data_IF_139216607105
#
_entry.id   IF_139216607105
#
_cell.length_a   1.000
_cell.length_b   1.000
_cell.length_c   1.000
_cell.angle_alpha   90.00
_cell.angle_beta   90.00
_cell.angle_gamma   90.00
#
_symmetry.space_group_name_H-M   'P 1'
#
loop_
_entity.id
_entity.type
_entity.pdbx_description
1 polymer ?
#
# COMPACT_ATOMS: atom_id res chain seq x y z
N UNK A 1 20.34 -16.24 -26.13
CA UNK A 1 20.40 -15.20 -25.98
C UNK A 1 18.86 -14.59 -25.43
N UNK A 2 17.94 -14.95 -26.25
CA UNK A 2 16.62 -14.63 -26.27
C UNK A 2 15.88 -14.76 -25.02
N UNK A 3 16.43 -16.38 -24.83
CA UNK A 3 15.44 -17.15 -23.42
C UNK A 3 15.28 -16.41 -22.15
N UNK A 4 16.34 -15.57 -21.91
CA UNK A 4 16.57 -14.52 -20.75
C UNK A 4 15.52 -13.51 -20.74
N UNK A 5 15.10 -12.99 -21.95
CA UNK A 5 14.12 -11.75 -22.21
C UNK A 5 12.97 -12.30 -22.15
N UNK A 6 12.37 -13.41 -23.01
CA UNK A 6 11.04 -13.29 -23.59
C UNK A 6 10.62 -15.17 -22.65
N UNK A 7 9.42 -15.22 -22.57
CA UNK A 7 8.48 -16.11 -22.34
C UNK A 7 8.45 -16.44 -21.04
N UNK A 8 8.46 -18.20 -20.68
CA UNK A 8 8.69 -18.44 -19.44
C UNK A 8 9.74 -18.05 -18.40
N UNK A 9 11.11 -18.18 -18.84
CA UNK A 9 11.79 -17.88 -17.98
C UNK A 9 11.94 -16.48 -17.78
N UNK A 10 11.89 -15.29 -18.68
CA UNK A 10 11.41 -14.26 -18.19
C UNK A 10 10.56 -13.99 -17.07
N UNK A 11 9.55 -14.91 -16.98
CA UNK A 11 8.12 -14.72 -15.80
C UNK A 11 8.92 -15.00 -14.99
N UNK A 12 9.69 -16.49 -14.60
CA UNK A 12 10.40 -17.00 -13.29
C UNK A 12 11.25 -15.99 -12.93
N UNK A 13 12.12 -15.44 -13.91
CA UNK A 13 13.24 -14.30 -13.46
C UNK A 13 12.32 -12.93 -12.49
N UNK A 14 11.72 -12.46 -13.04
CA UNK A 14 10.60 -11.93 -12.61
C UNK A 14 10.28 -11.72 -11.25
N UNK A 15 9.76 -13.04 -11.17
CA UNK A 15 8.93 -13.51 -9.56
C UNK A 15 10.06 -13.72 -8.49
N UNK A 16 11.20 -14.41 -8.78
CA UNK A 16 12.68 -14.87 -8.02
C UNK A 16 13.23 -13.37 -8.06
N UNK A 17 14.46 -13.34 -7.11
CA UNK A 17 14.47 -13.65 -5.57
C UNK A 17 13.37 -13.34 -4.89
N UNK A 18 13.21 -14.41 -4.46
CA UNK A 18 12.30 -14.15 -3.29
C UNK A 18 12.93 -14.50 -1.83
N UNK A 19 12.23 -12.90 -1.11
CA UNK A 19 12.57 -12.97 0.21
C UNK A 19 11.29 -13.13 1.45
N UNK A 20 11.86 -13.48 2.76
CA UNK A 20 11.31 -13.49 3.56
C UNK A 20 11.26 -11.56 4.26
N UNK A 21 10.03 -11.57 5.00
CA UNK A 21 10.31 -10.15 5.59
C UNK A 21 11.48 -9.32 6.46
N UNK A 22 12.36 -10.83 7.22
CA UNK A 22 13.40 -10.84 7.96
C UNK A 22 14.69 -10.53 7.09
N UNK A 23 14.81 -10.79 5.81
CA UNK A 23 16.24 -11.34 4.95
C UNK A 23 17.01 -12.33 4.77
N UNK A 24 16.59 -13.23 6.40
CA UNK A 24 17.77 -13.80 7.03
C UNK A 24 17.84 -15.26 5.76
N UNK A 25 17.05 -15.07 4.96
CA UNK A 25 17.35 -16.66 3.59
C UNK A 25 16.85 -16.02 2.35
N UNK A 26 16.91 -16.66 1.37
CA UNK A 26 16.70 -16.23 0.01
C UNK A 26 16.48 -17.42 -0.67
N UNK A 27 15.16 -17.33 -1.45
CA UNK A 27 14.85 -18.18 -2.58
C UNK A 27 15.20 -17.80 -3.72
N UNK A 28 16.33 -18.58 -4.45
CA UNK A 28 16.69 -18.07 -5.76
C UNK A 28 15.94 -19.31 -6.97
N UNK A 29 16.07 -18.93 -8.21
CA UNK A 29 15.68 -19.84 -9.12
C UNK A 29 16.86 -20.03 -9.64
N UNK A 30 17.20 -20.85 -10.34
CA UNK A 30 18.25 -21.87 -10.97
C UNK A 30 18.11 -21.84 -12.41
N UNK A 31 16.85 -22.41 -12.13
CA UNK A 31 16.19 -23.84 -14.10
C UNK A 31 14.89 -23.96 -13.50
N UNK A 32 14.66 -24.19 -15.19
CA UNK A 32 13.27 -25.11 -15.12
C UNK A 32 13.11 -26.07 -16.14
N UNK A 33 12.46 -26.94 -16.41
CA UNK A 33 12.54 -28.33 -17.36
C UNK A 33 10.90 -28.32 -17.32
N UNK A 34 11.23 -29.02 -18.96
CA UNK A 34 9.57 -29.33 -19.24
C UNK A 34 9.76 -30.66 -19.30
N UNK A 35 9.25 -31.26 -18.96
CA UNK A 35 8.92 -33.04 -19.13
C UNK A 35 7.78 -33.01 -20.67
N UNK A 36 8.04 -34.62 -20.66
CA UNK A 36 7.45 -34.99 -22.06
C UNK A 36 5.79 -35.15 -21.42
N UNK A 37 5.46 -34.99 -22.33
CA UNK A 37 3.52 -34.87 -21.98
C UNK A 37 3.48 -36.33 -21.91
N UNK A 38 2.26 -36.60 -20.98
CA UNK A 38 1.91 -38.48 -20.48
C UNK A 38 1.13 -39.15 -21.53
N UNK A 39 -0.19 -37.94 -22.41
CA UNK A 39 -0.96 -38.19 -23.31
C UNK A 39 -0.44 -37.83 -24.72
N UNK A 40 -0.54 -38.31 -25.75
CA UNK A 40 -0.37 -37.37 -26.95
C UNK A 40 -1.62 -36.38 -27.45
N UNK A 41 -1.68 -35.77 -28.35
CA UNK A 41 -2.85 -34.61 -28.43
C UNK A 41 -4.24 -35.31 -28.39
N UNK A 42 -4.85 -36.46 -29.16
CA UNK A 42 -5.34 -37.34 -29.35
C UNK A 42 -5.87 -37.66 -28.71
N UNK A 43 -5.37 -38.29 -27.85
CA UNK A 43 -5.65 -39.17 -26.46
C UNK A 43 -6.28 -38.29 -25.60
N UNK A 44 -5.62 -37.28 -25.63
CA UNK A 44 -5.95 -36.02 -24.61
C UNK A 44 -7.84 -35.69 -24.99
N UNK A 45 -7.87 -35.43 -26.11
CA UNK A 45 -9.44 -35.30 -27.04
C UNK A 45 -10.31 -36.15 -26.59
N UNK A 46 -9.93 -37.16 -26.47
CA UNK A 46 -10.62 -38.95 -25.94
C UNK A 46 -10.74 -39.54 -25.04
N UNK A 47 -9.61 -38.84 -24.24
CA UNK A 47 -9.63 -39.12 -22.58
C UNK A 47 -10.54 -37.74 -21.96
N UNK A 48 -10.70 -36.65 -22.38
CA UNK A 48 -11.12 -34.94 -21.62
C UNK A 48 -9.99 -34.82 -20.69
N UNK A 49 -8.96 -34.84 -21.20
CA UNK A 49 -7.72 -34.26 -20.30
C UNK A 49 -7.31 -33.34 -21.07
N UNK A 50 -6.44 -32.53 -20.21
CA UNK A 50 -5.58 -31.60 -20.62
C UNK A 50 -4.22 -31.71 -21.23
N UNK A 51 -3.77 -31.63 -22.08
CA UNK A 51 -2.51 -31.55 -22.62
C UNK A 51 -1.61 -30.59 -22.29
N UNK A 52 -0.11 -30.94 -21.91
CA UNK A 52 0.55 -30.35 -20.95
C UNK A 52 1.68 -31.08 -21.00
N UNK A 53 2.83 -30.17 -20.59
CA UNK A 53 3.94 -30.72 -20.19
C UNK A 53 4.04 -30.27 -18.63
N UNK A 54 4.53 -31.48 -18.41
CA UNK A 54 5.36 -31.58 -16.91
C UNK A 54 5.97 -30.96 -16.72
N UNK A 55 5.81 -29.47 -15.47
CA UNK A 55 6.71 -28.38 -15.04
C UNK A 55 7.27 -28.10 -13.84
N UNK A 56 8.86 -28.41 -14.10
CA UNK A 56 9.70 -28.25 -12.85
C UNK A 56 10.60 -27.10 -13.09
N UNK A 57 10.42 -26.97 -11.62
CA UNK A 57 11.25 -25.53 -11.47
C UNK A 57 12.61 -25.95 -10.29
N UNK A 58 13.83 -25.11 -10.40
CA UNK A 58 14.96 -25.72 -9.86
C UNK A 58 14.73 -24.82 -9.25
N UNK A 59 15.33 -24.92 -7.51
CA UNK A 59 15.09 -23.81 -6.80
C UNK A 59 16.61 -23.89 -5.76
N UNK A 60 16.90 -22.79 -5.50
CA UNK A 60 18.08 -23.09 -4.46
C UNK A 60 17.40 -22.32 -3.34
N UNK A 61 17.69 -22.44 -1.68
CA UNK A 61 17.52 -21.88 -0.68
C UNK A 61 18.64 -21.31 -0.60
N UNK A 62 18.99 -20.17 -0.26
CA UNK A 62 20.39 -19.37 0.21
C UNK A 62 19.94 -19.86 1.60
N UNK A 63 20.73 -20.11 2.47
CA UNK A 63 21.30 -20.09 3.64
C UNK A 63 22.42 -20.10 4.23
N UNK A 64 22.66 -20.73 5.55
CA UNK A 64 24.62 -20.77 5.70
C UNK A 64 25.02 -22.10 5.15
N UNK A 65 23.60 -23.22 5.21
CA UNK A 65 24.11 -24.31 4.14
C UNK A 65 22.98 -24.16 3.37
N UNK A 66 23.02 -23.83 1.84
CA UNK A 66 22.79 -24.01 0.70
C UNK A 66 22.40 -25.33 0.04
N UNK A 67 20.51 -25.54 -0.10
CA UNK A 67 19.88 -26.71 -0.79
C UNK A 67 19.35 -26.15 -2.02
N UNK A 68 19.96 -26.84 -2.75
CA UNK A 68 18.99 -26.90 -4.29
C UNK A 68 18.09 -28.21 -4.44
N UNK A 69 17.02 -27.45 -5.25
CA UNK A 69 16.03 -28.74 -5.37
C UNK A 69 14.85 -28.64 -6.53
N UNK A 70 14.76 -29.61 -6.98
CA UNK A 70 14.19 -29.76 -8.15
C UNK A 70 12.56 -29.60 -7.77
N UNK A 71 11.78 -28.87 -8.11
CA UNK A 71 9.82 -28.85 -7.31
C UNK A 71 9.51 -29.01 -8.34
N UNK A 72 8.38 -29.78 -8.56
CA UNK A 72 7.26 -30.30 -10.00
C UNK A 72 6.00 -29.23 -9.44
N UNK A 73 5.66 -28.30 -10.39
CA UNK A 73 4.76 -27.38 -9.76
C UNK A 73 3.22 -27.54 -10.54
N UNK A 74 3.52 -28.90 -11.15
CA UNK A 74 2.17 -29.26 -12.10
C UNK A 74 2.38 -29.06 -13.83
N UNK A 75 1.76 -29.53 -13.91
CA UNK A 75 1.42 -29.82 -15.81
C UNK A 75 1.19 -27.89 -16.19
N UNK A 76 2.27 -27.29 -17.41
CA UNK A 76 1.43 -26.63 -18.33
C UNK A 76 0.90 -26.64 -19.65
N UNK A 77 -0.44 -26.02 -20.20
CA UNK A 77 -1.38 -26.47 -21.45
C UNK A 77 0.12 -25.65 -21.92
N UNK A 78 0.56 -26.59 -22.73
CA UNK A 78 1.47 -26.40 -24.35
C UNK A 78 0.22 -25.81 -25.52
N UNK A 79 0.83 -24.78 -26.43
CA UNK A 79 -0.39 -24.50 -27.21
C UNK A 79 0.64 -24.91 -28.59
N UNK A 80 -0.84 -25.23 -29.37
CA UNK A 80 -0.75 -26.28 -30.62
C UNK A 80 -0.47 -25.44 -31.71
N UNK A 81 -0.53 -26.11 -32.67
CA UNK A 81 0.45 -24.73 -33.98
C UNK A 81 -0.36 -23.61 -34.66
N UNK A 82 -2.06 -23.90 -34.34
CA UNK A 82 -3.19 -23.12 -34.63
C UNK A 82 -3.37 -21.94 -33.60
N UNK A 83 -2.49 -22.05 -32.60
CA UNK A 83 -2.92 -21.10 -31.33
C UNK A 83 -4.19 -21.52 -30.61
N UNK A 84 -4.87 -22.96 -30.75
CA UNK A 84 -4.98 -23.38 -29.80
C UNK A 84 -4.14 -24.32 -28.65
N UNK A 85 -5.00 -24.46 -27.62
CA UNK A 85 -4.67 -25.36 -26.34
C UNK A 85 -6.22 -26.79 -26.20
N UNK A 86 -5.41 -27.80 -25.51
CA UNK A 86 -6.53 -28.69 -25.71
C UNK A 86 -6.65 -28.83 -24.21
N UNK A 87 -7.67 -28.51 -23.31
CA UNK A 87 -8.50 -28.34 -21.85
C UNK A 87 -9.32 -29.40 -21.76
N UNK A 88 -9.22 -30.16 -20.93
CA UNK A 88 -10.66 -31.07 -20.15
C UNK A 88 -10.77 -31.65 -21.93
N UNK A 89 -9.81 -31.80 -23.00
CA UNK A 89 -10.62 -32.60 -24.50
C UNK A 89 -11.15 -31.54 -24.81
N UNK A 90 -11.30 -30.38 -24.91
CA UNK A 90 -12.12 -29.36 -25.42
C UNK A 90 -10.76 -28.48 -26.00
N UNK A 91 -10.89 -28.11 -27.23
CA UNK A 91 -9.94 -26.48 -27.86
C UNK A 91 -10.54 -25.89 -27.47
N UNK A 92 -9.38 -24.88 -27.05
CA UNK A 92 -9.84 -23.82 -26.73
C UNK A 92 -8.62 -22.83 -26.76
N UNK A 93 -8.54 -21.55 -27.11
CA UNK A 93 -7.94 -20.56 -27.49
C UNK A 93 -8.14 -19.08 -26.25
N UNK A 94 -6.88 -18.35 -26.03
CA UNK A 94 -7.05 -17.20 -25.60
C UNK A 94 -7.61 -16.09 -25.96
N UNK A 95 -8.36 -15.60 -25.35
CA UNK A 95 -9.29 -14.46 -26.12
C UNK A 95 -8.54 -13.49 -25.24
N UNK A 96 -7.86 -11.74 -25.69
CA UNK A 96 -7.75 -10.95 -25.15
C UNK A 96 -8.68 -10.12 -24.37
N UNK A 97 -8.71 -9.60 -23.52
CA UNK A 97 -9.84 -8.88 -22.80
C UNK A 97 -9.04 -7.50 -22.01
N UNK A 98 -10.11 -6.45 -22.39
CA UNK A 98 -9.73 -5.01 -21.96
C UNK A 98 -9.86 -5.11 -20.36
N UNK A 99 -9.02 -4.48 -20.12
CA UNK A 99 -9.36 -4.58 -18.45
C UNK A 99 -7.96 -2.92 -18.06
N UNK A 100 -8.81 -2.75 -16.80
CA UNK A 100 -8.14 -1.18 -16.16
C UNK A 100 -6.93 -1.39 -16.19
N UNK A 101 -5.84 0.26 -16.26
CA UNK A 101 -4.81 -0.27 -16.42
C UNK A 101 -3.93 -0.28 -14.85
N UNK A 102 -3.21 -0.91 -15.01
CA UNK A 102 -2.57 -0.32 -13.32
C UNK A 102 -1.86 1.05 -13.05
N UNK A 103 -2.00 1.60 -11.91
CA UNK A 103 -1.93 3.19 -11.80
C UNK A 103 -2.87 3.47 -10.65
N UNK A 104 -2.45 5.04 -10.82
CA UNK A 104 -3.29 5.76 -9.69
C UNK A 104 -4.21 6.80 -10.77
N UNK A 105 -5.52 6.29 -10.08
CA UNK A 105 -7.16 7.25 -10.99
C UNK A 105 -7.66 8.10 -10.29
N UNK A 106 -8.00 9.32 -10.08
CA UNK A 106 -8.02 10.27 -9.81
C UNK A 106 -9.93 10.73 -10.45
N UNK A 107 -11.09 10.42 -9.35
CA UNK A 107 -12.17 10.18 -9.56
C UNK A 107 -12.64 11.87 -8.69
N UNK A 108 -13.95 12.09 -9.38
CA UNK A 108 -14.79 13.62 -9.30
C UNK A 108 -15.97 13.02 -9.05
N UNK A 109 -16.70 12.70 -7.83
CA UNK A 109 -18.23 12.47 -7.73
C UNK A 109 -18.90 13.52 -7.73
N UNK A 110 -19.54 14.30 -9.02
CA UNK A 110 -20.22 15.47 -8.84
C UNK A 110 -21.67 15.46 -8.48
N UNK A 111 -22.27 13.85 -8.56
CA UNK A 111 -23.65 13.56 -8.47
C UNK A 111 -23.97 14.09 -6.79
N UNK A 112 -23.34 14.33 -6.11
CA UNK A 112 -23.90 14.75 -4.78
C UNK A 112 -24.38 16.05 -4.47
N UNK A 113 -25.21 16.75 -4.08
CA UNK A 113 -26.02 17.80 -4.59
C UNK A 113 -25.39 18.68 -4.09
N UNK A 114 -24.58 18.99 -3.09
CA UNK A 114 -23.75 20.05 -3.11
C UNK A 114 -22.20 20.48 -2.85
N UNK A 115 -21.40 19.44 -3.10
CA UNK A 115 -20.19 19.31 -3.12
C UNK A 115 -19.53 18.15 -3.69
N UNK A 116 -18.91 18.46 -4.93
CA UNK A 116 -17.63 17.42 -5.28
C UNK A 116 -16.88 16.74 -3.95
N UNK A 117 -17.13 15.46 -4.32
CA UNK A 117 -16.51 14.29 -3.41
C UNK A 117 -15.54 14.20 -4.35
N UNK A 118 -14.44 13.93 -3.62
CA UNK A 118 -13.24 13.74 -4.13
C UNK A 118 -12.50 12.05 -4.10
N UNK A 119 -11.88 11.33 -4.97
CA UNK A 119 -11.78 9.88 -4.84
C UNK A 119 -10.41 9.31 -5.32
N UNK A 120 -9.98 8.87 -5.07
CA UNK A 120 -8.57 8.29 -5.57
C UNK A 120 -8.39 6.47 -5.62
N UNK A 121 -8.65 5.96 -6.66
CA UNK A 121 -8.16 4.52 -7.10
C UNK A 121 -7.25 3.91 -7.47
N UNK A 122 -6.00 3.05 -6.17
CA UNK A 122 -4.68 2.55 -6.81
C UNK A 122 -5.20 1.00 -7.16
N UNK A 123 -4.68 0.98 -8.55
CA UNK A 123 -4.99 0.09 -9.12
C UNK A 123 -3.36 -0.46 -9.56
N UNK A 124 -3.28 -1.72 -8.32
CA UNK A 124 -1.79 -2.24 -8.71
C UNK A 124 -1.88 -3.28 -9.91
N UNK A 125 -0.51 -3.79 -10.48
CA UNK A 125 -0.60 -4.77 -11.88
C UNK A 125 -1.29 -6.02 -11.04
N UNK A 126 -0.89 -6.20 -9.71
CA UNK A 126 -1.14 -7.31 -9.34
C UNK A 126 -1.26 -7.30 -8.09
N UNK A 127 -2.46 -7.59 -7.28
CA UNK A 127 -2.75 -7.33 -6.11
C UNK A 127 -4.21 -6.92 -5.84
N UNK A 128 -4.50 -6.45 -4.69
CA UNK A 128 -5.65 -5.88 -4.42
C UNK A 128 -5.82 -4.29 -4.39
N UNK A 129 -7.33 -3.82 -5.17
CA UNK A 129 -7.02 -2.39 -5.50
C UNK A 129 -7.16 -1.34 -4.03
N UNK A 130 -7.13 -0.41 -3.66
CA UNK A 130 -7.16 0.49 -2.91
C UNK A 130 -7.64 1.83 -3.25
N UNK A 131 -9.07 1.83 -2.75
CA UNK A 131 -10.05 3.05 -3.07
C UNK A 131 -9.84 3.94 -1.77
N UNK A 132 -8.99 5.47 -1.92
CA UNK A 132 -9.21 6.60 -0.87
C UNK A 132 -10.50 7.52 -1.56
N UNK A 133 -11.47 7.35 -0.61
CA UNK A 133 -12.65 8.45 -0.78
C UNK A 133 -13.04 9.24 0.23
N UNK A 134 -13.39 10.79 0.04
CA UNK A 134 -13.63 11.82 0.88
C UNK A 134 -14.40 11.58 1.14
N UNK A 135 -15.86 11.76 2.37
CA UNK A 135 -16.79 11.21 2.25
C UNK A 135 -17.97 12.84 2.95
N UNK A 136 -19.26 12.66 3.19
CA UNK A 136 -19.84 13.79 3.25
C UNK A 136 -19.72 14.34 4.48
N UNK A 137 -18.97 13.67 5.63
CA UNK A 137 -18.54 14.36 6.71
C UNK A 137 -17.14 14.78 6.63
N UNK A 138 -16.40 14.95 5.59
CA UNK A 138 -14.96 15.86 5.34
C UNK A 138 -14.16 14.45 5.91
N UNK A 139 -14.03 13.55 6.35
CA UNK A 139 -12.95 12.48 6.64
C UNK A 139 -12.91 11.54 5.25
N UNK A 140 -11.56 11.11 5.28
CA UNK A 140 -10.70 10.46 4.66
C UNK A 140 -11.53 8.89 4.83
N UNK A 141 -11.60 8.07 4.07
CA UNK A 141 -12.06 6.65 4.83
C UNK A 141 -11.03 6.11 3.07
N UNK A 142 -10.31 4.61 3.75
CA UNK A 142 -9.95 4.00 2.62
C UNK A 142 -10.97 2.70 2.77
N UNK A 143 -10.89 1.73 1.43
CA UNK A 143 -11.45 0.28 0.97
C UNK A 143 -10.72 -0.29 0.15
N UNK A 144 -10.53 -1.38 0.91
CA UNK A 144 -9.55 -2.51 0.13
C UNK A 144 -10.52 -3.42 -0.46
N UNK A 145 -10.09 -3.48 -1.77
CA UNK A 145 -11.28 -4.22 -3.06
C UNK A 145 -12.91 -3.98 -2.20
N UNK A 146 -13.67 -5.23 -2.14
CA UNK A 146 -15.10 -5.17 -1.01
C UNK A 146 -15.21 -5.42 0.27
N UNK A 147 -14.18 -4.83 0.86
CA UNK A 147 -14.21 -4.66 2.52
C UNK A 147 -14.91 -3.77 2.69
N UNK A 148 -15.17 -3.56 3.85
CA UNK A 148 -15.73 -2.77 4.41
C UNK A 148 -14.61 -1.32 5.03
N UNK A 149 -15.21 0.14 4.29
CA UNK A 149 -14.65 1.22 4.69
C UNK A 149 -14.04 1.43 6.44
N UNK A 150 -12.59 2.25 6.09
CA UNK A 150 -12.10 2.24 7.51
C UNK A 150 -11.25 3.49 7.23
N UNK A 151 -11.28 4.33 8.39
CA UNK A 151 -10.05 5.29 8.27
C UNK A 151 -8.89 5.23 7.44
N UNK A 152 -9.07 6.10 6.68
CA UNK A 152 -7.11 6.61 6.56
C UNK A 152 -6.08 6.76 7.01
N UNK A 153 -6.08 7.47 8.32
CA UNK A 153 -5.55 7.42 9.36
C UNK A 153 -5.17 6.36 9.49
N UNK A 154 -5.85 5.55 10.18
CA UNK A 154 -5.20 4.07 10.64
C UNK A 154 -4.92 2.97 9.61
N UNK A 155 -4.89 3.10 8.03
CA UNK A 155 -4.71 2.92 7.22
C UNK A 155 -2.86 3.51 6.84
N UNK A 156 -2.63 4.70 7.24
CA UNK A 156 -1.77 5.08 6.89
C UNK A 156 -0.72 4.69 8.14
N UNK A 157 -1.12 4.88 9.52
CA UNK A 157 -0.33 4.48 10.51
C UNK A 157 0.37 2.81 10.56
N UNK A 158 -0.55 2.20 9.57
CA UNK A 158 -0.27 0.79 9.54
C UNK A 158 0.78 0.56 8.14
N UNK A 159 0.84 1.24 7.31
CA UNK A 159 1.89 1.81 6.07
C UNK A 159 3.26 2.23 6.84
N UNK A 160 3.14 3.18 7.39
CA UNK A 160 4.40 3.73 7.52
C UNK A 160 4.59 4.06 9.35
N UNK A 161 5.39 3.76 10.09
CA UNK A 161 6.01 3.72 11.32
C UNK A 161 6.15 5.25 11.29
N UNK A 162 6.43 6.26 10.36
CA UNK A 162 6.69 7.50 10.49
C UNK A 162 5.48 8.09 10.63
N UNK A 163 4.57 7.73 10.12
CA UNK A 163 2.97 8.68 10.37
C UNK A 163 2.52 8.14 11.62
N UNK A 164 3.20 7.32 12.73
CA UNK A 164 2.59 6.33 13.77
C UNK A 164 1.58 7.36 14.77
N UNK A 165 1.94 8.95 14.74
CA UNK A 165 1.39 9.79 15.60
C UNK A 165 0.68 11.03 14.83
N UNK A 166 -0.31 11.37 15.66
CA UNK A 166 -0.98 12.15 15.33
C UNK A 166 -0.38 13.73 14.59
N UNK A 167 1.13 14.25 15.71
CA UNK A 167 1.61 14.70 15.24
C UNK A 167 2.50 15.30 14.06
N UNK A 168 2.93 13.63 13.65
CA UNK A 168 3.68 13.10 12.24
C UNK A 168 2.74 14.03 11.15
N UNK A 169 1.09 12.79 11.55
CA UNK A 169 0.03 12.94 10.04
C UNK A 169 -0.23 14.46 10.26
N UNK A 170 -0.54 15.25 11.15
CA UNK A 170 -0.73 16.88 10.65
C UNK A 170 0.09 17.53 10.55
N UNK A 171 2.08 16.99 10.72
CA UNK A 171 2.86 17.72 10.09
C UNK A 171 2.98 17.51 8.06
N UNK A 172 2.37 16.35 7.89
CA UNK A 172 2.54 15.38 6.77
C UNK A 172 1.59 16.31 5.53
N UNK A 173 0.30 16.28 6.57
CA UNK A 173 -0.74 17.06 5.86
C UNK A 173 -1.05 18.40 5.96
N UNK A 174 -0.44 19.35 6.43
CA UNK A 174 -0.87 20.61 6.40
C UNK A 174 0.83 21.51 6.62
N UNK A 175 0.72 22.40 6.29
CA UNK A 175 1.60 23.55 6.93
C UNK A 175 2.06 23.76 8.44
N UNK A 176 2.91 23.35 8.91
CA UNK A 176 3.21 24.24 10.24
C UNK A 176 4.26 25.28 10.48
N UNK A 177 3.62 26.02 11.79
CA UNK A 177 4.27 27.29 12.24
C UNK A 177 4.86 26.78 13.42
N UNK A 178 6.01 27.31 14.44
CA UNK A 178 6.25 27.07 15.30
C UNK A 178 6.46 28.65 16.15
N UNK A 179 5.38 28.77 16.73
CA UNK A 179 4.96 30.04 17.45
C UNK A 179 6.07 30.33 18.91
N UNK A 180 6.84 30.90 18.82
CA UNK A 180 8.53 31.44 19.97
C UNK A 180 7.56 32.54 20.64
N UNK A 181 7.84 32.95 22.01
CA UNK A 181 7.41 33.74 23.41
C UNK A 181 8.65 34.29 22.95
N UNK A 182 8.38 36.03 22.33
CA UNK A 182 9.67 37.08 22.67
C UNK A 182 10.11 37.13 24.41
N UNK A 183 11.11 37.52 25.09
CA UNK A 183 11.06 37.84 26.57
C UNK A 183 10.72 39.13 26.35
N UNK A 184 10.40 40.12 25.21
CA UNK A 184 9.48 41.80 25.54
C UNK A 184 8.22 41.58 24.64
N UNK A 185 8.04 40.23 24.83
CA UNK A 185 6.00 40.32 24.45
C UNK A 185 5.55 39.80 25.40
N UNK A 186 4.26 40.51 25.95
CA UNK A 186 3.25 40.19 27.26
C UNK A 186 2.72 39.05 27.08
N UNK A 187 2.55 38.24 28.19
CA UNK A 187 1.39 36.98 28.06
C UNK A 187 0.52 37.09 26.91
N UNK A 188 -0.42 38.08 27.46
CA UNK A 188 -1.84 38.28 26.38
C UNK A 188 -1.46 38.42 24.88
N UNK A 189 -0.35 38.81 24.42
CA UNK A 189 -0.27 38.95 22.91
C UNK A 189 0.41 37.81 22.55
N UNK A 190 0.78 37.26 23.40
CA UNK A 190 1.30 35.41 22.73
C UNK A 190 0.14 34.79 22.69
N UNK A 191 -0.65 34.84 23.98
CA UNK A 191 -1.90 33.84 24.20
C UNK A 191 -2.77 34.10 22.69
N UNK A 192 -2.80 35.60 22.23
CA UNK A 192 -3.86 35.65 21.22
C UNK A 192 -3.35 35.31 19.95
N UNK A 193 -1.80 35.01 19.77
CA UNK A 193 -1.79 34.56 18.54
C UNK A 193 -1.94 32.84 18.68
N UNK A 194 -1.49 31.99 19.78
CA UNK A 194 -2.03 31.00 19.54
C UNK A 194 -3.42 30.30 19.98
N UNK A 195 -4.13 31.53 20.09
CA UNK A 195 -5.65 31.09 20.54
C UNK A 195 -6.56 30.91 19.26
N UNK A 196 -7.54 29.72 19.20
CA UNK A 196 -8.13 29.20 18.09
C UNK A 196 -7.36 28.39 17.05
N UNK A 197 -5.95 28.82 17.39
CA UNK A 197 -5.22 27.88 16.62
C UNK A 197 -5.17 26.10 16.70
N UNK A 198 -4.97 25.35 15.64
CA UNK A 198 -4.73 23.95 15.77
C UNK A 198 -3.83 23.35 16.18
N UNK A 199 -3.25 22.98 17.63
CA UNK A 199 -1.76 22.15 18.11
C UNK A 199 -1.35 21.17 17.25
N UNK A 200 -0.11 21.15 16.90
CA UNK A 200 0.26 20.40 16.19
C UNK A 200 0.94 18.99 16.79
N UNK A 201 1.42 19.32 18.29
CA UNK A 201 1.62 17.63 19.11
C UNK A 201 1.12 18.29 20.45
N UNK A 202 1.05 17.42 21.10
CA UNK A 202 0.52 17.68 22.76
C UNK A 202 0.99 18.70 23.49
N UNK A 203 0.58 19.42 24.17
CA UNK A 203 0.60 20.65 24.51
C UNK A 203 1.08 20.10 26.00
N UNK A 204 1.91 20.20 26.66
CA UNK A 204 1.94 19.26 28.50
C UNK A 204 2.92 20.00 29.60
N UNK A 205 1.82 20.60 30.21
CA UNK A 205 2.80 21.74 31.35
C UNK A 205 3.88 20.67 31.85
N UNK A 206 4.71 21.86 32.31
CA UNK A 206 6.27 21.06 32.31
C UNK A 206 6.41 20.43 33.50
N UNK A 207 5.58 20.84 34.52
CA UNK A 207 5.48 20.65 35.92
C UNK A 207 4.79 19.33 36.45
N UNK A 208 3.71 19.29 35.91
CA UNK A 208 3.07 18.00 36.10
C UNK A 208 2.87 16.89 35.45
N UNK A 209 3.17 17.70 34.06
CA UNK A 209 3.06 16.18 32.75
C UNK A 209 1.61 15.93 32.44
N UNK A 210 0.98 17.23 32.78
CA UNK A 210 -0.45 16.93 32.27
C UNK A 210 -1.19 17.53 30.85
N UNK A 211 -1.11 16.79 30.27
CA UNK A 211 -1.95 17.59 28.61
C UNK A 211 -2.85 18.31 28.79
N UNK A 212 -2.32 19.45 28.62
CA UNK A 212 -3.69 20.94 28.64
C UNK A 212 -4.30 20.59 27.34
N UNK A 213 -3.91 20.62 25.61
CA UNK A 213 -4.41 20.34 24.75
C UNK A 213 -3.55 19.63 24.20
N UNK A 214 -4.68 18.40 23.58
CA UNK A 214 -3.98 17.51 22.64
C UNK A 214 -3.79 17.65 21.39
N UNK A 215 -2.98 16.90 21.24
CA UNK A 215 -3.17 17.14 19.32
C UNK A 215 -4.05 17.06 18.54
N UNK A 216 -3.97 18.18 17.50
CA UNK A 216 -5.06 18.58 16.54
C UNK A 216 -6.21 19.00 16.83
N UNK A 217 -6.32 19.39 18.56
CA UNK A 217 -7.15 19.56 18.89
C UNK A 217 -6.98 21.78 18.99
N UNK A 218 -8.01 22.43 18.64
CA UNK A 218 -8.51 23.86 19.21
C UNK A 218 -7.64 24.38 20.04
N UNK A 219 -6.83 25.09 20.82
CA UNK A 219 -6.30 25.64 21.50
C UNK A 219 -7.09 26.91 22.39
N UNK A 220 -7.82 26.59 23.40
CA UNK A 220 -8.94 27.53 23.67
C UNK A 220 -8.10 28.51 24.77
N UNK A 221 -9.21 29.88 24.99
CA UNK A 221 -8.48 30.85 25.16
C UNK A 221 -7.71 30.99 26.53
N UNK A 222 -8.45 29.64 27.44
CA UNK A 222 -7.89 29.58 28.85
C UNK A 222 -6.49 28.66 28.75
N UNK A 223 -6.58 28.08 27.97
CA UNK A 223 -5.27 26.93 27.88
C UNK A 223 -4.25 28.04 26.91
N UNK A 224 -4.09 28.92 26.23
CA UNK A 224 -3.48 29.96 25.62
C UNK A 224 -2.77 30.66 26.76
N UNK A 225 -3.50 31.36 27.51
CA UNK A 225 -3.55 31.62 28.87
C UNK A 225 -2.45 31.57 29.68
N UNK A 226 -2.88 30.13 30.11
CA UNK A 226 -1.77 29.36 30.74
C UNK A 226 -0.74 28.91 30.14
N UNK A 227 -0.30 28.89 28.89
CA UNK A 227 0.64 28.86 28.36
C UNK A 227 1.94 29.52 27.99
N UNK A 228 0.91 30.71 27.89
CA UNK A 228 1.93 32.24 27.90
C UNK A 228 2.12 32.55 28.99
N UNK A 229 0.95 32.14 30.44
CA UNK A 229 1.96 32.47 32.00
C UNK A 229 2.73 31.34 32.19
N UNK A 230 2.98 30.37 31.50
CA UNK A 230 3.76 29.30 31.58
C UNK A 230 5.08 29.33 31.30
N UNK A 231 6.53 28.25 31.08
CA UNK A 231 7.49 28.06 31.16
C UNK A 231 7.85 27.39 29.61
N UNK A 232 6.58 27.34 28.89
CA UNK A 232 6.69 26.85 27.37
C UNK A 232 7.26 27.91 26.70
N UNK A 233 7.92 27.54 26.04
CA UNK A 233 8.79 28.56 25.08
C UNK A 233 8.75 29.07 23.94
N UNK A 234 7.70 28.23 23.59
CA UNK A 234 7.06 27.68 22.03
C UNK A 234 6.07 26.71 21.58
N UNK A 235 5.39 27.16 21.14
CA UNK A 235 4.21 26.14 20.39
C UNK A 235 3.97 25.95 18.93
N UNK A 236 3.91 24.54 18.48
CA UNK A 236 3.88 24.53 17.17
C UNK A 236 2.32 24.10 16.77
N UNK A 237 1.55 25.03 15.49
CA UNK A 237 0.65 25.18 15.42
C UNK A 237 0.18 25.12 13.91
N UNK A 238 -1.09 24.50 13.42
CA UNK A 238 -1.22 24.71 11.90
C UNK A 238 -1.18 26.07 11.61
N UNK A 239 -0.69 26.18 10.33
CA UNK A 239 -0.22 27.79 9.49
C UNK A 239 -1.58 27.99 8.88
N UNK A 240 -2.55 28.06 9.22
CA UNK A 240 -4.05 28.41 8.54
C UNK A 240 -3.93 29.97 8.16
#
# INVERSE_FOLDING_TARGET
ATRKVEGLESVLREIFPIYPYDRTMCLEYVGYELGRPRYDIDECRKLRMSYGYPFKVRLRLVKPEPIEEEVYLGEIPIMLGGGEFVINGSERVIVSQLHRSPGVDFLIDASSTDRALHSCWIIPERGSWVELNVTKKEALSVRIDQSGKFSAVTFLRALDEELGTDQALLRHFYPTKVVKKTKSQTANAFAKKITDRIAVGDIVVLKTGEVLVPSGMPIPETAALEIAGGDLAEVEIIDS
#
